data_IF_983525854520
#
_entry.id   IF_983525854520
#
_cell.length_a   1.000
_cell.length_b   1.000
_cell.length_c   1.000
_cell.angle_alpha   90.00
_cell.angle_beta   90.00
_cell.angle_gamma   90.00
#
_symmetry.space_group_name_H-M   'P 1'
#
loop_
_entity.id
_entity.type
_entity.pdbx_description
1 polymer ?
#
# COMPACT_ATOMS: atom_id res chain seq x y z
N UNK A 1 -18.93 21.59 -9.08
CA UNK A 1 -18.81 21.20 -7.78
C UNK A 1 -17.83 21.49 -6.81
N UNK A 2 -17.82 22.29 -5.63
CA UNK A 2 -16.79 22.71 -4.69
C UNK A 2 -15.33 21.99 -4.67
N UNK A 3 -14.76 22.51 -4.23
CA UNK A 3 -13.33 21.79 -4.42
C UNK A 3 -13.88 20.68 -2.85
N UNK A 4 -14.10 20.74 -2.22
CA UNK A 4 -14.68 19.94 -1.07
C UNK A 4 -14.85 18.68 -1.45
N UNK A 5 -15.97 19.23 -2.29
CA UNK A 5 -16.52 17.68 -2.60
C UNK A 5 -15.83 16.60 -3.97
N UNK A 6 -15.29 17.21 -4.44
CA UNK A 6 -14.08 17.02 -5.59
C UNK A 6 -12.97 16.30 -4.63
N UNK A 7 -12.86 16.16 -3.87
CA UNK A 7 -11.68 15.55 -2.66
C UNK A 7 -12.50 14.17 -2.61
N UNK A 8 -13.65 14.39 -1.89
CA UNK A 8 -14.78 13.34 -1.27
C UNK A 8 -14.97 12.45 -2.27
N UNK A 9 -15.53 12.97 -3.58
CA UNK A 9 -15.43 11.57 -5.03
C UNK A 9 -13.70 11.17 -5.19
N UNK A 10 -12.75 11.81 -4.72
CA UNK A 10 -11.71 11.32 -4.88
C UNK A 10 -11.47 10.11 -4.23
N UNK A 11 -11.25 10.40 -2.70
CA UNK A 11 -11.21 9.37 -1.56
C UNK A 11 -12.05 8.54 -1.80
N UNK A 12 -13.79 8.51 -2.14
CA UNK A 12 -14.57 7.50 -2.04
C UNK A 12 -14.06 6.61 -3.11
N UNK A 13 -13.37 6.98 -4.13
CA UNK A 13 -13.22 6.15 -5.28
C UNK A 13 -11.60 5.30 -4.91
N UNK A 14 -10.55 6.09 -4.31
CA UNK A 14 -9.40 5.58 -3.84
C UNK A 14 -9.51 4.16 -3.25
N UNK A 15 -10.44 4.24 -1.49
CA UNK A 15 -10.63 3.35 -1.12
C UNK A 15 -11.09 2.07 -1.92
N UNK A 16 -11.93 2.36 -3.02
CA UNK A 16 -12.50 1.22 -3.65
C UNK A 16 -11.96 0.60 -4.63
N UNK A 17 -10.79 1.64 -5.12
CA UNK A 17 -9.69 1.14 -5.99
C UNK A 17 -8.89 -0.27 -5.45
N UNK A 18 -8.11 0.38 -3.84
CA UNK A 18 -7.32 -0.20 -3.03
C UNK A 18 -8.33 -1.91 -2.43
N UNK A 19 -9.53 -1.33 -2.37
CA UNK A 19 -9.76 -3.18 -1.70
C UNK A 19 -10.48 -3.73 -2.76
N UNK A 20 -10.56 -2.93 -4.11
CA UNK A 20 -10.65 -4.07 -5.56
C UNK A 20 -9.64 -4.57 -5.55
N UNK A 21 -8.51 -4.45 -5.64
CA UNK A 21 -7.39 -4.75 -6.17
C UNK A 21 -6.84 -5.50 -5.29
N UNK A 22 -7.16 -5.54 -4.00
CA UNK A 22 -7.03 -6.36 -2.67
C UNK A 22 -7.24 -7.61 -3.12
N UNK A 23 -8.56 -7.97 -3.81
CA UNK A 23 -9.15 -9.33 -4.35
C UNK A 23 -8.71 -9.52 -5.78
N UNK A 24 -8.79 -8.18 -6.99
CA UNK A 24 -8.79 -8.55 -8.29
C UNK A 24 -7.07 -9.09 -8.39
N UNK A 25 -6.19 -8.42 -7.55
CA UNK A 25 -4.79 -8.69 -8.17
C UNK A 25 -4.78 -10.01 -7.80
N UNK A 26 -4.88 -10.85 -7.00
CA UNK A 26 -4.64 -11.92 -5.82
C UNK A 26 -5.47 -13.08 -7.05
N UNK A 27 -6.46 -12.56 -7.44
CA UNK A 27 -7.03 -13.33 -8.84
C UNK A 27 -6.77 -13.66 -9.73
N UNK A 28 -6.56 -12.31 -10.68
CA UNK A 28 -5.59 -12.40 -11.80
C UNK A 28 -4.23 -13.22 -11.42
N UNK A 29 -3.31 -12.87 -10.39
CA UNK A 29 -2.08 -13.94 -10.60
C UNK A 29 -2.77 -15.71 -10.26
N UNK A 30 -3.58 -16.02 -9.21
CA UNK A 30 -3.97 -17.53 -9.30
C UNK A 30 -4.34 -17.92 -11.18
N UNK A 31 -5.39 -16.70 -11.86
CA UNK A 31 -5.54 -17.36 -12.69
C UNK A 31 -4.34 -17.28 -14.17
N UNK A 32 -3.58 -16.67 -13.58
CA UNK A 32 -2.34 -16.45 -14.54
C UNK A 32 -1.16 -17.75 -14.39
N UNK A 33 -1.23 -17.99 -12.90
CA UNK A 33 -0.75 -19.65 -12.71
C UNK A 33 -1.34 -20.56 -13.26
N UNK A 34 -2.38 -20.97 -13.62
CA UNK A 34 -3.30 -21.94 -13.93
C UNK A 34 -3.85 -22.62 -12.61
N UNK A 35 -3.69 -21.70 -11.79
CA UNK A 35 -3.93 -22.86 -10.11
C UNK A 35 -2.91 -22.92 -9.28
N UNK A 36 -2.13 -22.93 -10.04
CA UNK A 36 -0.83 -23.18 -9.49
C UNK A 36 0.17 -22.82 -8.76
N UNK A 37 -0.68 -22.06 -7.94
CA UNK A 37 0.83 -21.35 -7.01
C UNK A 37 1.25 -21.99 -5.73
N UNK A 38 2.73 -21.66 -5.70
CA UNK A 38 3.62 -22.34 -4.79
C UNK A 38 3.24 -21.31 -3.14
N UNK A 39 4.29 -22.15 -2.45
CA UNK A 39 4.49 -21.45 -1.03
C UNK A 39 5.27 -19.93 -1.42
N UNK A 40 6.53 -19.83 -2.32
CA UNK A 40 6.65 -18.54 -2.73
C UNK A 40 5.79 -17.17 -2.68
N UNK A 41 4.45 -17.62 -3.85
CA UNK A 41 3.73 -17.07 -4.10
C UNK A 41 2.92 -16.19 -3.13
N UNK A 42 2.45 -17.26 -2.22
CA UNK A 42 1.68 -17.06 -1.09
C UNK A 42 2.42 -16.27 -0.22
N UNK A 43 3.24 -16.56 0.60
CA UNK A 43 4.54 -15.48 0.87
C UNK A 43 4.76 -14.19 0.68
N UNK A 44 4.74 -13.62 -0.62
CA UNK A 44 4.61 -12.97 -1.37
C UNK A 44 3.23 -12.02 -1.28
N UNK A 45 2.48 -12.66 -1.69
CA UNK A 45 1.57 -12.09 -1.79
C UNK A 45 0.40 -11.66 -0.31
N UNK A 46 0.81 -12.25 0.29
CA UNK A 46 0.24 -11.76 1.62
C UNK A 46 1.07 -10.36 1.90
N UNK A 47 1.83 -9.96 2.21
CA UNK A 47 2.36 -8.26 2.79
C UNK A 47 1.61 -7.42 1.66
N UNK A 48 1.48 -8.06 0.34
CA UNK A 48 1.03 -7.04 -0.77
C UNK A 48 -0.24 -6.83 -0.41
N UNK A 49 -1.80 -8.21 0.00
CA UNK A 49 -2.57 -7.56 0.36
C UNK A 49 -3.09 -7.26 1.20
N UNK A 50 -1.93 -7.45 2.34
CA UNK A 50 -2.15 -6.61 3.36
C UNK A 50 -1.93 -5.29 3.08
N UNK A 51 -0.96 -4.54 2.58
CA UNK A 51 -0.51 -2.99 2.48
C UNK A 51 -2.25 -2.52 1.67
N UNK A 52 -2.49 -3.49 0.75
CA UNK A 52 -3.88 -2.87 -0.24
C UNK A 52 -4.73 -2.39 0.85
N UNK A 53 -5.05 -3.33 1.46
CA UNK A 53 -6.07 -3.50 2.77
C UNK A 53 -5.78 -2.15 4.16
N UNK A 54 -4.51 -2.10 4.12
CA UNK A 54 -4.00 -0.86 5.11
C UNK A 54 -4.53 0.48 4.59
N UNK A 55 -4.28 0.72 3.12
CA UNK A 55 -4.71 1.46 2.31
C UNK A 55 -5.48 1.78 1.83
N UNK A 56 -6.78 0.83 1.57
CA UNK A 56 -8.35 1.06 1.33
C UNK A 56 -8.71 1.44 2.74
N UNK A 57 -8.31 0.67 4.10
CA UNK A 57 -8.82 1.30 5.37
C UNK A 57 -8.60 2.56 5.65
N UNK A 58 -7.50 3.21 5.85
CA UNK A 58 -6.99 4.66 5.46
C UNK A 58 -7.48 5.45 4.81
N UNK A 59 -7.84 5.20 3.52
CA UNK A 59 -8.77 5.82 2.63
C UNK A 59 -9.96 6.18 2.89
N UNK A 60 -10.88 4.91 3.55
CA UNK A 60 -11.79 4.61 3.66
C UNK A 60 -12.37 5.83 5.22
N UNK A 61 -11.37 5.81 6.00
CA UNK A 61 -10.92 6.61 7.44
C UNK A 61 -10.95 8.40 7.13
N UNK A 62 -9.69 8.18 6.10
CA UNK A 62 -10.00 9.55 5.80
C UNK A 62 -11.32 10.33 4.74
N UNK A 63 -12.12 9.31 4.44
CA UNK A 63 -13.76 9.83 3.74
C UNK A 63 -14.17 9.73 4.71
N UNK A 64 -14.71 9.07 5.86
CA UNK A 64 -15.08 9.53 7.19
C UNK A 64 -14.69 10.49 7.50
N UNK A 65 -13.48 10.66 7.80
CA UNK A 65 -13.56 12.02 8.57
C UNK A 65 -14.25 13.49 8.16
N UNK A 66 -14.17 13.49 6.74
CA UNK A 66 -14.44 14.27 5.51
C UNK A 66 -16.05 14.58 5.68
N UNK A 67 -16.83 13.66 5.76
CA UNK A 67 -18.47 13.31 5.36
C UNK A 67 -19.25 13.32 6.86
N UNK A 68 -18.46 12.18 7.99
CA UNK A 68 -18.82 12.12 9.15
C UNK A 68 -18.28 13.44 10.22
N UNK A 69 -18.87 14.61 11.00
CA UNK A 69 -17.96 15.23 12.12
C UNK A 69 -18.03 14.44 12.84
N UNK A 70 -18.35 13.49 13.54
CA UNK A 70 -18.71 12.75 14.99
C UNK A 70 -17.18 11.42 14.46
N UNK A 71 -16.70 11.16 13.37
CA UNK A 71 -15.62 9.96 12.94
C UNK A 71 -14.00 11.19 14.13
N UNK A 72 -13.88 9.73 15.09
CA UNK A 72 -12.39 10.23 14.76
C UNK A 72 -11.02 9.31 14.12
N UNK A 73 -10.47 10.12 13.78
CA UNK A 73 -9.53 9.30 12.80
C UNK A 73 -7.93 8.95 13.66
N UNK A 74 -7.63 9.32 14.96
CA UNK A 74 -6.72 9.54 15.56
C UNK A 74 -6.58 7.04 16.24
N UNK A 75 -7.68 6.90 16.75
CA UNK A 75 -7.29 5.67 16.68
C UNK A 75 -7.31 4.82 15.71
N UNK A 76 -7.33 4.75 14.43
CA UNK A 76 -6.80 4.16 13.22
C UNK A 76 -5.75 4.63 13.03
N UNK A 77 -5.32 6.20 13.03
CA UNK A 77 -4.07 5.93 12.85
C UNK A 77 -2.95 5.39 13.78
N UNK A 78 -3.36 5.23 15.17
CA UNK A 78 -2.51 4.61 15.75
C UNK A 78 -2.46 3.16 15.52
N UNK A 79 -3.32 2.42 14.94
CA UNK A 79 -3.39 1.16 14.51
C UNK A 79 -2.48 0.98 13.11
N UNK A 80 -2.79 2.19 12.02
CA UNK A 80 -1.83 2.22 11.27
C UNK A 80 -0.28 1.97 11.17
N UNK A 81 0.11 3.06 12.31
CA UNK A 81 1.86 2.75 13.20
C UNK A 81 2.13 1.55 13.43
N UNK A 82 1.19 1.16 13.85
CA UNK A 82 1.69 0.43 15.09
C UNK A 82 2.11 -1.21 13.73
N UNK A 83 1.62 -0.94 12.64
CA UNK A 83 1.40 -2.03 11.90
C UNK A 83 2.14 -1.90 10.37
N UNK A 84 3.04 -0.44 10.86
CA UNK A 84 4.46 -0.31 10.19
C UNK A 84 5.54 -1.27 10.13
N UNK A 85 5.49 -1.68 11.65
CA UNK A 85 7.07 -2.48 11.29
C UNK A 85 6.75 -4.16 11.09
N UNK A 86 5.39 -4.35 11.70
CA UNK A 86 4.65 -5.32 10.87
C UNK A 86 4.67 -5.81 9.60
N UNK A 87 4.46 -4.59 8.92
CA UNK A 87 4.31 -4.40 7.37
C UNK A 87 5.44 -5.01 7.00
N UNK A 88 6.69 -3.90 7.50
CA UNK A 88 8.24 -4.02 6.46
C UNK A 88 9.07 -5.52 6.83
N UNK A 89 8.63 -5.95 7.87
CA UNK A 89 9.10 -7.03 8.06
C UNK A 89 8.48 -7.96 7.13
N UNK A 90 6.88 -8.42 6.89
CA UNK A 90 6.42 -9.66 6.14
C UNK A 90 7.06 -8.74 4.37
N UNK A 91 6.99 -7.86 3.94
CA UNK A 91 7.70 -7.02 3.02
C UNK A 91 9.16 -7.54 2.36
N UNK A 92 10.41 -7.16 3.70
CA UNK A 92 11.34 -7.67 3.45
C UNK A 92 11.41 -9.28 3.21
N UNK A 93 10.60 -9.97 4.32
CA UNK A 93 10.92 -11.31 4.24
C UNK A 93 10.54 -11.88 2.87
N UNK A 94 9.35 -11.32 2.49
CA UNK A 94 8.72 -11.98 1.38
C UNK A 94 9.96 -11.35 -0.12
N UNK A 95 10.57 -10.61 0.11
CA UNK A 95 11.79 -10.33 -1.41
C UNK A 95 12.60 -10.95 -1.04
N UNK A 96 13.10 -11.13 0.38
CA UNK A 96 14.26 -12.08 0.44
C UNK A 96 13.74 -13.79 0.08
N UNK A 97 12.26 -14.18 0.39
CA UNK A 97 12.27 -15.66 -0.23
C UNK A 97 12.12 -15.34 -2.09
N UNK A 98 11.57 -14.28 -2.42
CA UNK A 98 11.39 -14.12 -3.48
C UNK A 98 12.43 -14.43 -4.75
N UNK A 99 13.26 -13.57 -4.30
CA UNK A 99 15.33 -13.67 -4.49
C UNK A 99 16.00 -15.30 -3.88
N UNK A 100 15.83 -15.62 -3.30
CA UNK A 100 16.04 -17.09 -2.97
C UNK A 100 15.18 -18.13 -3.60
N UNK A 101 14.42 -18.06 -4.16
CA UNK A 101 12.94 -18.90 -5.34
C UNK A 101 13.74 -18.79 -6.91
N UNK A 102 14.71 -17.59 -6.99
CA UNK A 102 15.26 -17.50 -8.52
C UNK A 102 16.80 -17.90 -8.34
N UNK A 103 17.50 -17.86 -7.00
CA UNK A 103 18.85 -18.66 -6.90
C UNK A 103 18.36 -20.06 -6.31
N UNK A 104 17.17 -20.62 -5.99
CA UNK A 104 16.74 -22.38 -5.40
C UNK A 104 15.89 -22.28 -6.39
N UNK A 105 15.54 -23.10 -7.47
CA UNK A 105 14.38 -23.22 -8.22
C UNK A 105 13.18 -24.48 -7.41
N UNK A 106 14.00 -25.22 -6.72
CA UNK A 106 13.20 -26.13 -5.80
C UNK A 106 12.40 -26.06 -5.22
N UNK A 107 12.36 -24.75 -4.38
CA UNK A 107 11.30 -23.96 -3.31
C UNK A 107 9.69 -23.12 -4.56
N UNK A 108 10.19 -23.12 -5.61
CA UNK A 108 8.91 -22.90 -6.53
C UNK A 108 8.09 -23.96 -7.43
N UNK A 109 7.23 -23.76 -7.58
CA UNK A 109 6.76 -24.77 -8.48
C UNK A 109 7.03 -24.59 -10.13
N UNK A 110 7.42 -23.28 -10.00
CA UNK A 110 7.68 -23.18 -11.61
C UNK A 110 7.67 -21.65 -12.13
N UNK A 111 8.43 -21.41 -13.29
CA UNK A 111 8.60 -20.32 -13.72
C UNK A 111 7.63 -18.97 -13.65
N UNK A 112 5.96 -19.34 -13.76
CA UNK A 112 5.22 -18.64 -13.48
C UNK A 112 4.75 -18.28 -11.86
N UNK A 113 4.94 -19.21 -10.85
CA UNK A 113 5.14 -18.93 -9.69
C UNK A 113 6.38 -17.82 -9.34
N UNK A 114 7.31 -18.09 -9.67
CA UNK A 114 8.25 -17.24 -9.76
C UNK A 114 8.21 -16.03 -9.77
N UNK A 115 7.38 -15.42 -11.35
CA UNK A 115 7.07 -14.25 -11.77
C UNK A 115 5.87 -13.49 -11.01
N UNK A 116 4.94 -14.60 -10.52
CA UNK A 116 3.76 -14.16 -9.77
C UNK A 116 4.49 -13.52 -8.30
N UNK A 117 5.43 -14.50 -7.42
CA UNK A 117 5.90 -13.82 -6.61
C UNK A 117 6.69 -12.27 -6.59
N UNK A 118 7.65 -12.29 -7.65
CA UNK A 118 8.40 -11.02 -8.37
C UNK A 118 7.40 -9.62 -8.40
N UNK A 119 6.27 -9.74 -8.64
CA UNK A 119 5.46 -8.91 -8.85
C UNK A 119 4.92 -8.74 -7.92
N UNK A 120 4.03 -9.83 -6.86
CA UNK A 120 3.34 -9.50 -5.44
C UNK A 120 4.31 -8.83 -4.58
N UNK A 121 6.12 -9.50 -4.68
CA UNK A 121 6.84 -8.73 -3.50
C UNK A 121 7.13 -7.35 -4.05
N UNK A 122 7.29 -6.98 -5.47
CA UNK A 122 7.18 -5.60 -5.63
C UNK A 122 5.87 -4.79 -5.58
N UNK A 123 5.59 -5.14 -5.44
CA UNK A 123 3.90 -4.47 -5.00
C UNK A 123 3.71 -4.30 -3.91
N UNK A 124 4.27 -5.13 -2.80
CA UNK A 124 4.35 -5.29 -1.62
C UNK A 124 5.19 -4.04 -1.13
N UNK A 125 6.47 -3.92 -1.75
CA UNK A 125 7.82 -3.07 -1.55
C UNK A 125 6.86 -1.52 -1.76
N UNK A 126 6.38 -1.30 -3.06
CA UNK A 126 5.59 -0.26 -3.25
C UNK A 126 5.06 0.35 -2.67
N UNK A 127 3.77 -0.55 -2.53
CA UNK A 127 2.65 -0.06 -1.34
C UNK A 127 3.24 0.17 -0.22
N UNK A 128 3.91 -0.33 0.15
CA UNK A 128 4.73 0.14 1.64
C UNK A 128 6.05 1.29 1.35
N UNK A 129 6.18 1.74 0.49
CA UNK A 129 6.90 2.73 0.35
C UNK A 129 5.68 4.02 0.06
N UNK A 130 5.17 3.60 -0.86
CA UNK A 130 3.83 4.77 -1.15
C UNK A 130 2.76 5.04 0.05
N UNK A 131 2.68 3.69 1.02
CA UNK A 131 2.02 4.43 2.28
C UNK A 131 2.83 5.49 3.47
N UNK A 132 3.67 4.48 3.49
CA UNK A 132 4.80 4.97 4.79
C UNK A 132 6.08 6.47 4.63
N UNK A 133 5.93 6.03 3.24
CA UNK A 133 7.33 6.80 2.82
C UNK A 133 7.02 8.23 1.57
N UNK A 134 6.92 7.68 0.84
CA UNK A 134 6.81 8.53 -0.45
C UNK A 134 5.28 8.25 -1.46
N UNK A 135 4.88 8.98 -1.91
CA UNK A 135 3.32 8.33 -2.78
C UNK A 135 4.00 8.75 -4.17
N UNK A 136 3.61 7.22 -4.36
CA UNK A 136 4.10 6.49 -5.73
C UNK A 136 2.63 6.52 -6.27
N UNK A 137 1.76 6.48 -6.04
CA UNK A 137 0.50 6.38 -6.78
C UNK A 137 -0.35 7.47 -6.39
N UNK A 138 -1.56 7.72 -7.16
CA UNK A 138 -2.57 8.74 -6.88
C UNK A 138 -1.96 10.18 -7.07
N UNK A 139 -1.00 10.06 -8.17
CA UNK A 139 -0.72 11.66 -8.32
C UNK A 139 -1.44 12.59 -8.80
N UNK A 140 -1.93 13.39 -8.32
CA UNK A 140 -2.96 14.12 -8.92
C UNK A 140 -2.61 15.68 -9.62
N UNK A 141 -1.43 15.82 -10.05
CA UNK A 141 -1.30 16.94 -10.73
C UNK A 141 -0.27 16.18 -11.51
N UNK A 142 -0.14 18.12 -12.63
CA UNK A 142 0.74 18.21 -13.38
C UNK A 142 1.66 19.00 -13.19
N UNK A 143 1.59 19.48 -11.99
CA UNK A 143 2.67 20.39 -10.91
C UNK A 143 3.29 19.36 -10.28
N UNK A 144 3.13 18.14 -9.73
CA UNK A 144 3.86 17.26 -9.24
C UNK A 144 4.66 16.23 -10.19
N UNK A 145 4.25 16.20 -11.57
CA UNK A 145 4.89 15.52 -12.43
C UNK A 145 6.19 16.73 -12.60
N UNK A 146 5.77 17.97 -13.16
CA UNK A 146 6.27 18.68 -13.15
C UNK A 146 7.63 18.96 -12.21
N UNK A 147 7.45 19.21 -10.55
CA UNK A 147 8.39 18.76 -9.88
C UNK A 147 9.35 17.55 -9.95
N UNK A 148 8.65 16.55 -10.29
CA UNK A 148 9.49 15.23 -10.35
C UNK A 148 10.49 15.61 -11.28
N UNK A 149 10.58 16.60 -12.68
CA UNK A 149 10.63 16.60 -13.79
C UNK A 149 12.34 17.44 -13.27
N UNK A 150 11.45 18.81 -12.27
CA UNK A 150 12.60 19.17 -11.99
C UNK A 150 13.76 18.88 -10.86
N UNK A 151 13.42 17.72 -10.41
CA UNK A 151 14.51 16.97 -10.08
C UNK A 151 14.37 17.42 -8.24
N UNK A 152 13.03 17.99 -7.83
CA UNK A 152 12.36 18.07 -6.59
C UNK A 152 11.62 16.40 -5.56
N UNK A 153 11.99 15.12 -6.50
CA UNK A 153 11.96 13.80 -6.15
C UNK A 153 9.94 13.79 -5.95
N UNK A 154 10.06 12.50 -5.04
CA UNK A 154 8.47 12.63 -4.90
C UNK A 154 8.14 13.02 -3.08
N UNK A 155 6.75 13.38 -3.41
CA UNK A 155 6.09 13.99 -2.06
C UNK A 155 5.74 13.10 -1.38
N UNK A 156 5.90 13.30 0.20
CA UNK A 156 5.62 12.34 1.43
C UNK A 156 4.35 11.82 1.27
N UNK A 157 3.49 10.58 1.24
CA UNK A 157 2.90 10.16 1.20
C UNK A 157 1.57 10.86 2.36
N UNK A 158 0.47 10.88 2.33
CA UNK A 158 -0.65 11.57 2.93
C UNK A 158 -0.28 10.77 4.03
N UNK A 159 -0.57 9.56 4.35
CA UNK A 159 -0.68 8.67 5.77
C UNK A 159 0.74 9.24 6.42
N UNK A 160 1.81 8.88 6.09
CA UNK A 160 3.21 9.78 6.63
C UNK A 160 3.03 10.66 7.09
N UNK A 161 2.44 11.79 6.66
CA UNK A 161 1.98 13.42 7.51
C UNK A 161 1.07 13.10 8.71
N UNK A 162 0.34 12.46 8.48
CA UNK A 162 -0.69 11.97 9.41
C UNK A 162 0.12 11.03 10.49
N UNK A 163 0.18 10.47 10.36
CA UNK A 163 1.00 9.67 11.28
C UNK A 163 2.14 10.30 12.45
N UNK A 164 2.64 11.58 11.77
CA UNK A 164 4.17 12.11 12.10
C UNK A 164 3.13 13.15 13.10
N UNK A 165 2.21 14.05 12.71
CA UNK A 165 1.79 14.44 13.57
C UNK A 165 0.60 14.14 14.70
N UNK A 166 0.27 12.92 14.70
CA UNK A 166 -0.32 12.29 15.77
C UNK A 166 1.02 11.69 16.92
N UNK A 167 1.78 11.62 15.96
CA UNK A 167 3.22 11.26 16.84
C UNK A 167 4.01 12.39 17.44
N UNK A 168 3.49 13.53 17.43
CA UNK A 168 4.14 14.87 17.78
C UNK A 168 2.98 15.34 19.16
N UNK A 169 1.89 15.14 18.89
CA UNK A 169 0.71 14.99 19.86
C UNK A 169 0.57 14.44 21.22
N UNK A 170 1.18 12.95 20.28
CA UNK A 170 1.47 12.19 21.77
C UNK A 170 2.55 12.31 22.39
N UNK A 171 3.39 13.25 22.18
CA UNK A 171 5.06 13.09 23.05
C UNK A 171 5.41 14.38 23.22
N UNK A 172 4.23 15.42 23.28
CA UNK A 172 3.79 16.60 23.89
C UNK A 172 4.57 17.77 24.22
N UNK A 173 5.11 18.04 22.79
CA UNK A 173 5.82 18.60 21.89
C UNK A 173 5.21 19.44 20.69
N UNK A 174 4.69 20.57 21.49
CA UNK A 174 3.95 21.97 20.97
C UNK A 174 4.68 22.94 20.75
#
# INVERSE_FOLDING_TARGET
MSGRQRIIKRLKSYWKLEAGNAFLIPAMMFWFTGGNLGLVSYVAMAPMILLLLIGAAYWHAKWLQLTDASFDIVPHLTIFRRLRTPALVLTITALGWTIYAWLNTSISVGFADRVVASIASGLALAEYVNYYHRQLQHFDNVADFKRLLRGKGFRRSQMAIDLEEVGADQTGKS
#
